data_IF_878258551301
#
_entry.id   IF_878258551301
#
_cell.length_a   1.000
_cell.length_b   1.000
_cell.length_c   1.000
_cell.angle_alpha   90.00
_cell.angle_beta   90.00
_cell.angle_gamma   90.00
#
_symmetry.space_group_name_H-M   'P 1'
#
loop_
_entity.id
_entity.type
_entity.pdbx_description
1 polymer ?
#
# COMPACT_ATOMS: atom_id res chain seq x y z
N UNK A 1 11.94 -6.97 9.63
CA UNK A 1 12.44 -5.98 8.45
C UNK A 1 13.23 -4.70 9.65
N UNK A 2 13.66 -3.94 8.59
CA UNK A 2 13.87 -2.25 9.35
C UNK A 2 12.91 -1.20 8.40
N UNK A 3 12.83 -1.32 7.01
CA UNK A 3 12.24 -0.63 6.26
C UNK A 3 11.23 -1.17 5.44
N UNK A 4 9.90 -0.49 5.38
CA UNK A 4 8.65 -0.74 4.51
C UNK A 4 8.23 0.17 3.66
N UNK A 5 8.03 0.10 2.47
CA UNK A 5 7.36 0.27 1.45
C UNK A 5 6.31 0.26 1.09
N UNK A 6 4.77 0.87 1.24
CA UNK A 6 3.56 1.07 0.95
C UNK A 6 3.30 1.60 -0.51
N UNK A 7 2.78 0.94 -1.19
CA UNK A 7 2.68 0.98 -2.62
C UNK A 7 1.15 1.15 -2.95
N UNK A 8 0.92 2.44 -3.66
CA UNK A 8 -0.80 3.06 -3.85
C UNK A 8 -1.02 2.52 -2.36
N UNK A 9 -0.18 3.88 -1.44
CA UNK A 9 -0.92 4.30 -0.25
C UNK A 9 -2.62 4.36 0.11
N UNK A 10 -2.92 5.50 -1.24
CA UNK A 10 -3.66 6.31 -1.21
C UNK A 10 -3.82 7.12 0.46
N UNK A 11 -5.12 8.00 0.31
CA UNK A 11 -5.81 8.35 1.65
C UNK A 11 -5.41 7.96 3.22
N UNK A 12 -4.80 6.67 2.98
CA UNK A 12 -5.12 5.70 3.95
C UNK A 12 -4.12 5.51 5.07
N UNK A 13 -4.06 5.18 6.17
CA UNK A 13 -3.30 4.36 7.12
C UNK A 13 -3.33 2.95 7.98
N UNK A 14 -4.79 2.53 7.28
CA UNK A 14 -4.82 1.52 8.46
C UNK A 14 -4.35 0.20 8.30
N UNK A 15 -4.11 -0.17 7.26
CA UNK A 15 -2.84 -0.84 6.60
C UNK A 15 -1.47 -1.06 7.56
N UNK A 16 -1.18 -0.39 8.10
CA UNK A 16 0.32 0.44 8.73
C UNK A 16 0.33 0.29 9.67
N UNK A 17 -1.16 0.61 10.68
CA UNK A 17 -1.32 -0.06 12.32
C UNK A 17 -0.45 -0.90 12.74
N UNK A 18 -0.76 -1.90 12.54
CA UNK A 18 -0.10 -3.78 12.93
C UNK A 18 1.43 -3.49 12.33
N UNK A 19 1.58 -2.96 10.77
CA UNK A 19 2.95 -2.89 10.76
C UNK A 19 3.83 -2.21 11.24
N UNK A 20 3.38 -1.01 11.92
CA UNK A 20 4.36 -0.05 12.34
C UNK A 20 4.87 -0.29 13.84
N UNK A 21 4.18 -1.62 14.43
CA UNK A 21 5.09 -2.31 15.04
C UNK A 21 6.54 -2.90 15.51
N UNK A 22 6.93 -3.59 14.24
CA UNK A 22 8.07 -3.99 13.93
C UNK A 22 8.73 -3.65 12.75
N UNK A 23 8.01 -2.66 11.88
CA UNK A 23 9.02 -2.05 10.81
C UNK A 23 8.66 -0.15 11.16
N UNK A 24 9.53 0.25 11.34
CA UNK A 24 9.70 1.59 12.42
C UNK A 24 10.25 2.30 11.11
N UNK A 25 10.64 2.19 9.95
CA UNK A 25 10.79 3.23 8.73
C UNK A 25 9.82 2.65 7.67
N UNK A 26 8.76 3.53 7.95
CA UNK A 26 7.69 3.18 6.75
C UNK A 26 7.78 4.87 5.25
N UNK A 27 8.12 4.50 4.24
CA UNK A 27 7.93 5.25 3.36
C UNK A 27 6.44 4.63 2.28
N UNK A 28 5.69 5.99 2.92
CA UNK A 28 4.27 5.59 2.08
C UNK A 28 3.84 5.77 0.81
N UNK A 29 4.06 5.71 -0.63
CA UNK A 29 3.85 5.96 -1.62
C UNK A 29 2.46 5.28 -2.31
N UNK A 30 2.22 6.62 -3.46
CA UNK A 30 1.25 6.92 -4.73
C UNK A 30 1.32 7.68 -5.92
N UNK A 31 0.26 7.44 -7.13
CA UNK A 31 0.64 8.27 -7.92
C UNK A 31 -0.05 9.50 -8.28
N UNK A 32 -0.97 9.78 -6.91
CA UNK A 32 -1.89 10.78 -6.37
C UNK A 32 -0.96 11.31 -5.46
N UNK A 33 -0.38 12.93 -6.01
CA UNK A 33 -0.35 13.52 -5.10
C UNK A 33 -0.98 14.49 -3.73
N UNK A 34 -2.13 14.50 -4.36
CA UNK A 34 -3.61 14.74 -2.64
C UNK A 34 -3.84 13.41 -2.02
N UNK A 35 -3.65 12.32 -2.07
CA UNK A 35 -3.59 11.05 -1.75
C UNK A 35 -2.57 11.53 -0.28
N UNK A 36 -1.17 11.46 -1.14
CA UNK A 36 0.31 12.09 -0.44
C UNK A 36 -0.40 13.04 0.83
N UNK A 37 -0.75 14.34 0.13
CA UNK A 37 -0.56 14.95 1.21
C UNK A 37 -1.99 14.70 2.24
N UNK A 38 -2.86 14.02 2.23
CA UNK A 38 -3.53 13.72 3.32
C UNK A 38 -3.20 12.83 4.35
N UNK A 39 -2.01 11.74 3.49
CA UNK A 39 -1.14 11.08 4.42
C UNK A 39 0.18 12.30 5.68
N UNK A 40 0.46 13.51 4.85
CA UNK A 40 1.14 13.92 5.78
C UNK A 40 0.69 15.16 6.91
N UNK A 41 -0.87 15.60 6.42
CA UNK A 41 -1.43 16.14 6.94
C UNK A 41 -1.80 15.45 8.56
N UNK A 42 -2.28 13.85 8.23
CA UNK A 42 -2.84 13.14 9.21
C UNK A 42 -1.50 12.67 10.19
N UNK A 43 -0.11 12.25 9.59
CA UNK A 43 1.02 12.38 10.15
C UNK A 43 1.58 13.53 10.76
N UNK A 44 1.26 14.17 10.50
CA UNK A 44 1.74 16.04 11.35
C UNK A 44 0.81 16.34 12.63
N UNK A 45 -0.42 15.40 12.23
CA UNK A 45 -1.24 15.59 13.04
C UNK A 45 -2.26 17.46 13.16
N UNK A 46 -2.16 17.68 11.63
CA UNK A 46 -2.48 18.79 11.16
C UNK A 46 -4.22 19.04 11.31
N UNK A 47 -4.74 20.12 11.83
CA UNK A 47 -6.18 20.69 11.60
C UNK A 47 -6.49 20.14 10.11
N UNK A 48 -8.22 18.99 10.23
CA UNK A 48 -8.55 18.62 8.99
C UNK A 48 -8.06 17.66 8.48
N UNK A 49 -6.77 16.73 9.32
CA UNK A 49 -7.02 15.39 9.20
C UNK A 49 -7.50 14.45 9.36
N UNK A 50 -7.97 13.42 8.14
CA UNK A 50 -9.15 12.46 8.80
C UNK A 50 -8.63 11.99 10.31
N UNK A 51 -9.78 11.59 10.41
CA UNK A 51 -9.89 11.22 12.06
C UNK A 51 -9.70 9.53 12.11
N UNK A 52 -8.61 9.06 11.91
CA UNK A 52 -8.28 7.61 11.85
C UNK A 52 -8.47 6.92 13.69
N UNK A 53 -9.09 7.36 14.57
CA UNK A 53 -9.15 6.97 16.17
C UNK A 53 -9.79 5.72 15.75
N UNK A 54 -11.01 5.69 15.49
CA UNK A 54 -11.81 4.32 15.38
C UNK A 54 -11.03 3.13 14.67
N UNK A 55 -10.46 3.30 13.68
CA UNK A 55 -9.38 2.41 13.70
C UNK A 55 -8.17 1.86 14.18
N UNK A 56 -7.56 3.06 14.67
CA UNK A 56 -6.77 2.74 15.64
C UNK A 56 -6.76 2.32 16.86
N UNK A 57 -8.04 2.53 17.34
CA UNK A 57 -8.88 1.88 18.37
C UNK A 57 -9.12 0.10 18.40
N UNK A 58 -9.86 0.11 17.05
CA UNK A 58 -10.09 -1.64 16.43
C UNK A 58 -9.12 -2.21 16.75
N UNK A 59 -7.87 -1.73 15.75
CA UNK A 59 -6.55 -2.36 15.65
C UNK A 59 -6.08 -2.42 17.29
N UNK A 60 -5.72 -1.73 18.00
CA UNK A 60 -4.82 -1.57 19.43
C UNK A 60 -5.75 -2.71 20.34
N UNK A 61 -7.13 -2.81 20.34
CA UNK A 61 -7.94 -3.53 20.96
C UNK A 61 -7.65 -5.01 20.67
N UNK A 62 -7.74 -5.66 19.40
CA UNK A 62 -7.23 -6.61 18.92
C UNK A 62 -5.64 -7.29 19.59
N UNK A 63 -4.76 -5.94 19.34
CA UNK A 63 -3.64 -6.35 19.75
C UNK A 63 -3.30 -6.09 21.19
N UNK A 64 -3.97 -5.59 21.64
CA UNK A 64 -3.97 -5.54 23.15
C UNK A 64 -3.23 -4.62 23.76
N UNK A 65 -3.34 -3.43 23.12
CA UNK A 65 -2.53 -2.05 23.15
C UNK A 65 -3.07 -0.82 23.86
N UNK A 66 -2.45 0.60 23.72
CA UNK A 66 -3.46 1.46 23.85
C UNK A 66 -3.22 2.11 22.48
N UNK A 67 -4.38 3.03 22.04
CA UNK A 67 -4.49 3.33 21.06
C UNK A 67 -3.90 4.45 20.59
N UNK A 68 -3.42 5.76 21.61
CA UNK A 68 -2.84 7.28 21.30
C UNK A 68 -1.47 7.03 21.20
N UNK A 69 -0.86 5.44 22.05
CA UNK A 69 0.72 5.32 21.76
C UNK A 69 0.82 4.96 20.57
N UNK A 70 0.10 4.08 19.95
CA UNK A 70 -0.31 3.10 19.00
C UNK A 70 -0.21 4.60 17.87
N UNK A 71 -1.13 5.75 17.82
CA UNK A 71 -1.16 6.33 16.89
C UNK A 71 0.05 6.97 16.59
N UNK A 72 0.77 7.63 17.70
CA UNK A 72 2.19 8.37 17.66
C UNK A 72 3.06 7.51 17.55
N UNK A 73 3.28 6.31 17.50
CA UNK A 73 4.20 5.02 17.18
C UNK A 73 4.19 5.08 15.58
N UNK A 74 2.50 5.02 15.03
CA UNK A 74 2.86 4.96 14.00
C UNK A 74 2.75 6.44 13.07
N UNK A 75 2.81 7.49 13.79
CA UNK A 75 3.41 8.86 12.88
C UNK A 75 4.69 8.95 12.90
N UNK A 76 5.27 8.23 14.13
CA UNK A 76 6.83 8.14 13.86
C UNK A 76 7.76 7.07 12.64
N UNK A 77 6.51 6.34 12.64
CA UNK A 77 7.23 5.07 12.13
C UNK A 77 6.98 5.55 10.13
N UNK A 78 6.24 6.64 9.84
CA UNK A 78 6.01 7.06 8.22
C UNK A 78 7.09 8.11 8.52
N UNK A 79 7.92 7.70 7.50
CA UNK A 79 9.64 8.59 7.50
C UNK A 79 9.37 9.82 6.28
N UNK A 80 8.68 9.16 5.26
CA UNK A 80 8.56 9.58 4.08
C UNK A 80 7.34 9.35 3.23
N UNK A 81 6.89 10.20 2.05
CA UNK A 81 6.06 10.37 1.15
C UNK A 81 6.06 10.62 0.14
N UNK A 82 6.26 9.79 -0.84
CA UNK A 82 7.12 9.62 -2.26
C UNK A 82 5.87 9.04 -3.68
N UNK A 83 6.21 10.08 -4.28
CA UNK A 83 4.97 9.70 -5.83
C UNK A 83 5.97 8.24 -6.07
N UNK A 84 4.89 7.29 -6.60
CA UNK A 84 4.93 6.23 -7.06
C UNK A 84 4.46 5.92 -8.68
N UNK A 85 4.60 5.57 -9.52
CA UNK A 85 4.19 4.58 -10.78
C UNK A 85 4.23 3.32 -11.03
N UNK A 86 3.77 2.44 -10.31
CA UNK A 86 3.74 1.05 -10.72
C UNK A 86 4.31 0.31 -12.29
N UNK A 87 3.34 1.54 -13.49
CA UNK A 87 3.83 0.87 -14.40
C UNK A 87 5.02 1.20 -15.03
N UNK A 88 5.84 2.10 -14.46
CA UNK A 88 7.24 2.31 -14.74
C UNK A 88 8.20 1.39 -13.64
N UNK A 89 9.43 1.17 -14.81
CA UNK A 89 10.26 -0.23 -14.23
C UNK A 89 11.05 0.46 -13.29
N UNK A 90 11.30 1.68 -12.71
CA UNK A 90 11.15 2.01 -11.86
C UNK A 90 10.42 2.89 -10.98
N UNK A 91 9.17 2.25 -10.22
CA UNK A 91 8.41 3.22 -9.74
C UNK A 91 8.65 4.32 -8.84
N UNK A 92 9.42 4.71 -8.25
CA UNK A 92 9.54 4.92 -7.38
C UNK A 92 10.68 6.02 -8.14
N UNK A 93 10.78 6.20 -9.35
CA UNK A 93 11.76 7.56 -10.03
C UNK A 93 10.99 9.03 -10.19
N UNK A 94 11.53 10.14 -9.63
CA UNK A 94 13.30 9.87 -9.32
C UNK A 94 13.80 10.27 -8.09
N UNK A 95 13.04 9.61 -6.74
CA UNK A 95 13.48 8.93 -6.11
C UNK A 95 14.47 7.97 -6.15
N UNK A 96 15.33 7.56 -5.05
CA UNK A 96 16.45 6.69 -5.23
C UNK A 96 16.27 6.12 -3.64
N UNK A 97 16.01 4.93 -3.26
CA UNK A 97 15.96 4.10 -2.12
C UNK A 97 16.68 3.22 -2.66
N UNK A 98 17.17 2.23 -1.55
CA UNK A 98 17.55 0.81 -1.44
C UNK A 98 16.43 0.56 -0.94
N UNK A 99 16.30 -1.15 -1.24
CA UNK A 99 15.52 -2.21 -1.65
C UNK A 99 14.97 -2.00 -0.29
N UNK A 100 13.45 -2.19 -0.21
CA UNK A 100 13.20 -2.70 1.17
C UNK A 100 12.94 -3.61 1.39
N UNK A 101 13.05 -3.88 2.53
CA UNK A 101 12.85 -5.38 3.74
C UNK A 101 11.43 -5.90 3.64
N UNK A 102 10.11 -5.08 3.78
CA UNK A 102 8.77 -5.10 2.98
C UNK A 102 8.16 -4.19 1.83
N UNK A 103 7.35 -4.83 1.45
CA UNK A 103 6.63 -4.23 0.73
C UNK A 103 5.29 -4.33 1.27
N UNK A 104 4.04 -3.49 1.11
CA UNK A 104 3.09 -3.62 1.60
C UNK A 104 1.80 -3.09 0.02
N UNK A 105 0.75 -3.77 0.02
CA UNK A 105 0.25 -3.31 -1.44
C UNK A 105 -1.28 -3.28 -1.06
N UNK A 106 -1.92 -2.37 -1.16
CA UNK A 106 -3.33 -2.73 -0.53
C UNK A 106 -4.14 -1.94 -1.69
N UNK A 107 -5.10 -2.61 -2.33
CA UNK A 107 -6.12 -2.52 -3.41
C UNK A 107 -5.59 -1.50 -4.24
N UNK A 108 -4.27 -1.74 -4.80
CA UNK A 108 -3.81 -0.98 -5.73
C UNK A 108 -3.65 -1.25 -6.88
N UNK A 109 -3.25 -2.38 -7.49
CA UNK A 109 -2.36 -2.78 -8.46
C UNK A 109 -3.65 -3.11 -9.60
N UNK A 110 -5.06 -3.92 -9.08
CA UNK A 110 -6.01 -4.29 -9.36
C UNK A 110 -6.61 -2.34 -10.27
N UNK A 111 -6.38 -1.62 -9.79
CA UNK A 111 -7.45 -0.35 -9.57
C UNK A 111 -5.80 0.28 -10.32
N UNK A 112 -4.91 0.14 -10.40
CA UNK A 112 -3.70 1.27 -11.41
C UNK A 112 -4.13 0.61 -12.77
N UNK A 113 -3.91 -0.92 -13.01
CA UNK A 113 -4.41 -1.31 -13.95
C UNK A 113 -5.73 -2.13 -14.82
N UNK A 114 -6.21 -1.10 -14.22
CA UNK A 114 -8.29 -1.61 -14.87
C UNK A 114 -8.25 -1.39 -16.31
N UNK A 115 -7.98 -0.43 -16.86
CA UNK A 115 -7.97 -0.04 -18.23
C UNK A 115 -7.05 -0.37 -19.49
N UNK A 116 -5.90 -1.07 -18.59
CA UNK A 116 -4.42 -1.69 -19.00
C UNK A 116 -4.57 -2.92 -19.21
N UNK A 117 -5.53 -3.52 -18.53
CA UNK A 117 -5.58 -5.49 -18.93
C UNK A 117 -4.47 -5.92 -18.06
N UNK A 118 -4.94 -7.53 -17.96
CA UNK A 118 -3.97 -8.43 -17.39
C UNK A 118 -2.67 -8.34 -18.05
N UNK A 119 -2.41 -7.91 -18.92
CA UNK A 119 -0.56 -7.95 -19.20
C UNK A 119 0.11 -6.98 -18.36
N UNK A 120 -0.22 -6.09 -18.29
CA UNK A 120 0.04 -4.63 -17.26
C UNK A 120 0.31 -4.71 -16.11
N UNK A 121 -0.77 -5.23 -15.45
CA UNK A 121 -1.14 -6.02 -13.74
C UNK A 121 0.39 -6.74 -13.59
N UNK A 122 0.64 -7.70 -14.34
CA UNK A 122 1.55 -8.58 -14.44
C UNK A 122 2.98 -8.01 -14.43
N UNK A 123 3.40 -6.84 -15.25
CA UNK A 123 4.25 -6.00 -15.39
C UNK A 123 4.33 -5.35 -13.71
N UNK A 124 3.37 -4.86 -13.62
CA UNK A 124 3.62 -4.46 -12.33
C UNK A 124 3.65 -4.67 -10.86
N UNK A 125 3.48 -5.95 -11.29
CA UNK A 125 3.51 -6.86 -9.87
C UNK A 125 5.38 -6.87 -10.04
N UNK A 126 5.79 -7.01 -11.34
CA UNK A 126 6.92 -7.41 -11.16
C UNK A 126 7.96 -6.12 -10.62
N UNK A 127 7.47 -4.72 -11.89
CA UNK A 127 8.22 -3.78 -10.65
C UNK A 127 8.13 -3.33 -9.77
N UNK A 128 6.86 -3.95 -8.90
CA UNK A 128 6.76 -3.07 -7.43
C UNK A 128 7.66 -4.28 -6.68
N UNK A 129 8.03 -5.58 -6.99
CA UNK A 129 8.44 -6.43 -6.22
C UNK A 129 10.54 -6.12 -6.59
N UNK A 130 10.34 -5.94 -7.66
CA UNK A 130 11.83 -5.40 -7.60
C UNK A 130 12.51 -4.60 -6.84
N UNK A 131 11.22 -3.72 -5.60
CA UNK A 131 11.77 -2.91 -5.10
C UNK A 131 12.05 -3.74 -3.67
N UNK A 132 12.26 -5.20 -3.57
CA UNK A 132 12.56 -5.78 -2.47
C UNK A 132 13.57 -6.19 -2.45
N UNK A 133 14.60 -6.13 -1.49
CA UNK A 133 15.48 -6.89 -1.25
C UNK A 133 15.43 -9.00 -1.39
N UNK A 134 16.52 -9.39 -1.80
CA UNK A 134 16.46 -10.78 -1.56
C UNK A 134 15.68 -11.28 -0.21
N UNK A 135 15.09 -12.06 -0.14
CA UNK A 135 13.66 -12.63 1.13
C UNK A 135 13.38 -11.42 1.64
N UNK A 136 13.02 -10.53 1.05
CA UNK A 136 11.88 -9.64 1.55
C UNK A 136 10.66 -10.19 1.51
N UNK A 137 9.51 -9.59 2.15
CA UNK A 137 8.42 -9.97 2.11
C UNK A 137 7.45 -8.97 1.67
N UNK A 138 6.28 -9.13 0.85
CA UNK A 138 5.40 -8.77 -0.01
C UNK A 138 4.26 -9.02 0.34
N UNK A 139 3.26 -8.34 1.54
CA UNK A 139 1.81 -8.34 1.71
C UNK A 139 1.00 -7.59 0.44
N UNK A 140 0.32 -8.22 0.33
CA UNK A 140 -0.56 -8.09 -1.11
C UNK A 140 -2.18 -8.32 -0.70
N UNK A 141 -2.90 -7.52 -0.84
CA UNK A 141 -4.51 -7.19 -0.26
C UNK A 141 -5.09 -6.68 -1.97
N UNK A 142 -5.67 -7.75 -2.68
CA UNK A 142 -6.13 -7.49 -3.49
C UNK A 142 -8.01 -7.89 -3.71
N UNK A 143 -8.42 -7.09 -4.56
CA UNK A 143 -10.09 -7.72 -4.77
C UNK A 143 -9.82 -8.61 -5.87
N UNK A 144 -10.77 -9.92 -5.68
CA UNK A 144 -11.18 -10.70 -6.86
C UNK A 144 -12.41 -10.50 -6.86
N UNK A 145 -12.63 -10.62 -8.12
CA UNK A 145 -13.37 -10.93 -9.18
C UNK A 145 -14.38 -9.24 -9.26
N UNK A 146 -14.12 -8.46 -8.20
CA UNK A 146 -14.54 -7.43 -8.64
C UNK A 146 -14.12 -6.60 -9.14
N UNK A 147 -15.34 -4.96 -10.06
CA UNK A 147 -14.92 -4.54 -11.57
C UNK A 147 -15.30 -3.50 -11.51
N UNK A 148 -15.92 -2.48 -10.89
CA UNK A 148 -16.86 -1.40 -10.32
C UNK A 148 -16.70 -1.12 -8.85
N UNK A 149 -16.79 -0.25 -8.44
CA UNK A 149 -17.41 0.92 -7.21
C UNK A 149 -18.76 1.69 -7.21
N UNK A 150 -19.01 1.53 -6.46
CA UNK A 150 -20.05 2.62 -6.60
C UNK A 150 -19.79 3.97 -5.82
N UNK A 151 -20.32 5.03 -6.89
CA UNK A 151 -20.15 6.80 -6.57
C UNK A 151 -21.14 6.98 -6.52
N UNK A 152 -21.94 7.60 -5.42
CA UNK A 152 -23.18 8.52 -5.22
C UNK A 152 -24.27 7.63 -6.02
N UNK A 153 -24.49 6.07 -5.64
CA UNK A 153 -25.41 5.50 -6.13
C UNK A 153 -24.31 4.71 -7.37
N UNK A 154 -24.02 5.26 -8.49
CA UNK A 154 -23.71 4.83 -9.41
C UNK A 154 -22.68 3.75 -9.86
N UNK A 155 -22.46 2.34 -10.79
CA UNK A 155 -21.33 2.13 -11.18
C UNK A 155 -19.97 2.82 -11.72
N UNK A 156 -19.07 2.83 -11.24
CA UNK A 156 -17.99 3.25 -11.99
C UNK A 156 -17.21 2.30 -11.97
N UNK A 157 -16.34 2.05 -13.29
CA UNK A 157 -15.55 1.17 -13.81
C UNK A 157 -13.97 1.28 -13.27
N UNK A 158 -13.52 0.81 -12.09
CA UNK A 158 -12.52 0.69 -11.27
C UNK A 158 -11.03 0.00 -11.10
N UNK A 159 -11.95 -1.32 -11.36
CA UNK A 159 -10.76 -2.23 -11.09
C UNK A 159 -10.99 -3.15 -12.27
N UNK A 160 -9.32 -4.10 -12.45
CA UNK A 160 -9.37 -5.03 -12.81
C UNK A 160 -9.82 -5.80 -12.76
N UNK A 161 -10.67 -7.30 -13.31
CA UNK A 161 -11.30 -8.44 -13.08
C UNK A 161 -9.96 -9.61 -12.61
N UNK A 162 -9.89 -9.15 -11.33
CA UNK A 162 -8.76 -10.91 -10.79
C UNK A 162 -9.55 -11.93 -10.64
N UNK A 163 -8.89 -13.04 -10.67
CA UNK A 163 -9.07 -14.56 -10.22
C UNK A 163 -7.56 -14.82 -9.37
N UNK A 164 -7.79 -15.53 -7.97
CA UNK A 164 -6.96 -15.94 -7.13
C UNK A 164 -5.83 -16.67 -7.72
N UNK A 165 -5.81 -17.41 -8.88
CA UNK A 165 -4.56 -18.16 -9.54
C UNK A 165 -4.25 -17.15 -10.10
N UNK A 166 -4.81 -16.49 -11.18
CA UNK A 166 -4.04 -15.15 -11.46
C UNK A 166 -3.10 -14.73 -10.82
N UNK A 167 -3.30 -13.81 -9.03
CA UNK A 167 -2.88 -13.06 -8.78
C UNK A 167 -1.49 -14.07 -7.92
N UNK A 168 -1.91 -15.24 -7.70
CA UNK A 168 -1.26 -15.82 -7.23
C UNK A 168 0.43 -16.49 -8.07
N UNK A 169 -0.33 -16.98 -9.18
CA UNK A 169 0.80 -16.85 -10.43
C UNK A 169 1.66 -15.61 -10.92
N UNK A 170 1.14 -14.41 -11.07
CA UNK A 170 1.98 -13.62 -11.36
C UNK A 170 3.10 -12.92 -10.02
N UNK A 171 2.31 -13.56 -8.98
CA UNK A 171 3.44 -13.15 -7.72
C UNK A 171 4.44 -14.31 -7.67
N UNK A 172 4.18 -15.43 -8.19
CA UNK A 172 4.85 -16.61 -8.27
C UNK A 172 6.18 -16.17 -9.55
N UNK A 173 5.76 -15.61 -10.65
CA UNK A 173 6.48 -15.66 -11.76
C UNK A 173 7.06 -13.89 -11.89
N UNK A 174 6.81 -13.59 -10.31
CA UNK A 174 7.90 -12.40 -10.06
C UNK A 174 9.30 -12.64 -9.43
N UNK A 175 8.94 -13.95 -8.81
CA UNK A 175 10.05 -14.62 -7.46
C UNK A 175 9.74 -14.67 -6.31
N UNK A 176 7.94 -14.26 -5.86
CA UNK A 176 7.65 -14.21 -4.56
C UNK A 176 7.64 -15.98 -4.44
N UNK A 177 7.30 -16.79 -3.10
CA UNK A 177 6.96 -17.50 -2.68
C UNK A 177 6.28 -17.30 -2.09
N UNK A 178 4.90 -17.77 -2.24
CA UNK A 178 3.46 -17.41 -0.97
C UNK A 178 3.58 -18.78 -0.10
N UNK A 179 3.51 -18.06 0.82
CA UNK A 179 3.02 -18.36 2.04
C UNK A 179 2.11 -18.32 2.52
#
# INVERSE_FOLDING_TARGET
>A
GERLLDVGTGPTIYQLISASRVLPHIVCSDIHQGALEEVRKWKNGDAGAFDWSSAMQHVSGLEGTGWEERQDQLRRAIKDTVFCDVHNENPLHPAVFRPFDTIISTYCLEGACFNKGRSTYKKAVKNVCSLLKPDGYIILLSYIGVTYYLKDGKKDPDNLRLDTDFVLKNLSEAGITVL
#
